data_IF_109457148087
#
_entry.id   IF_109457148087
#
_cell.length_a   1.000
_cell.length_b   1.000
_cell.length_c   1.000
_cell.angle_alpha   90.00
_cell.angle_beta   90.00
_cell.angle_gamma   90.00
#
_symmetry.space_group_name_H-M   'P 1'
#
loop_
_entity.id
_entity.type
_entity.pdbx_description
1 polymer ?
#
# COMPACT_ATOMS: atom_id res chain seq x y z
N UNK A 1 -10.39 -1.50 -5.05
CA UNK A 1 -10.06 -1.00 -4.24
C UNK A 1 -10.33 0.82 -4.24
N UNK A 2 -10.24 1.67 -3.71
CA UNK A 2 -10.07 2.88 -3.62
C UNK A 2 -8.50 4.14 -3.58
N UNK A 3 -8.35 4.50 -4.82
CA UNK A 3 -7.36 5.21 -4.45
C UNK A 3 -7.26 6.19 -3.60
N UNK A 4 -6.00 6.44 -2.55
CA UNK A 4 -6.84 8.19 -2.17
C UNK A 4 -6.73 9.36 -2.51
N UNK A 5 -6.43 10.38 -1.52
CA UNK A 5 -6.49 11.56 -2.21
C UNK A 5 -7.69 12.44 -1.56
N UNK A 6 -8.77 11.44 -1.87
CA UNK A 6 -9.87 12.63 -1.77
C UNK A 6 -11.16 11.41 -1.41
N UNK A 7 -11.49 11.15 -0.75
CA UNK A 7 -13.21 10.25 -0.23
C UNK A 7 -13.71 10.40 0.62
N UNK A 8 -14.94 9.95 0.67
CA UNK A 8 -15.68 10.24 1.96
C UNK A 8 -16.95 9.15 2.14
N UNK A 9 -16.79 8.58 3.29
CA UNK A 9 -17.30 7.65 4.11
C UNK A 9 -18.30 8.11 5.39
N UNK A 10 -19.23 7.44 5.34
CA UNK A 10 -20.28 7.16 6.61
C UNK A 10 -19.28 7.07 7.82
N UNK A 11 -19.99 7.88 9.06
CA UNK A 11 -19.27 7.54 10.23
C UNK A 11 -19.61 5.94 10.92
N UNK A 12 -19.96 5.39 10.33
CA UNK A 12 -20.15 3.85 10.92
C UNK A 12 -18.87 2.45 9.72
N UNK A 13 -18.66 2.96 8.99
CA UNK A 13 -17.18 2.89 8.25
C UNK A 13 -15.90 2.68 9.22
N UNK A 14 -15.52 3.87 9.83
CA UNK A 14 -14.56 3.76 10.30
C UNK A 14 -14.66 3.01 11.96
N UNK A 15 -15.64 3.50 12.36
CA UNK A 15 -16.32 2.90 13.72
C UNK A 15 -16.04 1.24 13.18
N UNK A 16 -16.35 0.56 12.52
CA UNK A 16 -16.21 -0.62 11.88
C UNK A 16 -14.86 -1.07 11.29
N UNK A 17 -14.23 -0.31 10.62
CA UNK A 17 -12.86 -0.58 10.03
C UNK A 17 -11.78 0.75 10.02
N UNK A 18 -11.24 0.50 11.57
CA UNK A 18 -10.20 1.82 11.35
C UNK A 18 -9.10 1.82 10.41
N UNK A 19 -8.25 2.82 10.39
CA UNK A 19 -7.59 2.81 9.81
C UNK A 19 -6.00 1.99 10.28
N UNK A 20 -5.11 1.64 9.47
CA UNK A 20 -4.22 1.14 9.94
C UNK A 20 -2.97 1.61 10.75
N UNK A 21 -2.99 2.18 11.65
CA UNK A 21 -1.66 2.95 12.72
C UNK A 21 -0.58 2.32 13.04
N UNK A 22 -0.77 1.09 13.28
CA UNK A 22 -0.26 0.08 13.81
C UNK A 22 1.30 -0.66 12.90
N UNK A 23 1.15 -0.60 11.50
CA UNK A 23 1.99 -1.00 10.58
C UNK A 23 2.75 -0.06 9.56
N UNK A 24 2.78 1.30 10.35
CA UNK A 24 3.00 1.97 9.27
C UNK A 24 3.20 2.30 7.73
N UNK A 25 2.03 2.06 7.46
CA UNK A 25 1.09 2.26 5.94
C UNK A 25 1.51 3.55 5.53
N UNK A 26 1.60 3.89 4.41
CA UNK A 26 1.51 5.34 3.23
C UNK A 26 1.55 5.72 2.02
N UNK A 27 1.90 4.03 1.45
CA UNK A 27 1.31 4.39 0.29
C UNK A 27 0.56 3.03 -0.38
N UNK A 28 0.60 2.47 0.98
CA UNK A 28 -1.06 1.40 0.43
C UNK A 28 -2.18 1.44 1.56
N UNK A 29 -2.12 2.32 2.38
CA UNK A 29 -3.41 2.89 3.78
C UNK A 29 -4.46 2.37 2.71
N UNK A 30 -4.83 3.09 1.93
CA UNK A 30 -5.67 3.25 0.79
C UNK A 30 -6.20 2.23 0.31
N UNK A 31 -5.23 1.05 -0.14
CA UNK A 31 -5.68 0.14 -0.36
C UNK A 31 -5.87 -1.16 0.77
N UNK A 32 -5.48 -0.82 1.93
CA UNK A 32 -5.09 -1.38 3.24
C UNK A 32 -6.82 -1.57 3.55
N UNK A 33 -6.87 -0.12 4.08
CA UNK A 33 -8.75 0.30 4.56
C UNK A 33 -9.26 0.02 3.30
N UNK A 34 -9.01 0.23 2.21
CA UNK A 34 -10.39 -0.50 1.01
C UNK A 34 -10.96 -1.91 1.12
N UNK A 35 -9.97 -2.76 1.09
CA UNK A 35 -10.05 -4.09 1.18
C UNK A 35 -10.58 -5.04 2.01
N UNK A 36 -10.14 -4.32 3.45
CA UNK A 36 -10.95 -4.20 4.91
C UNK A 36 -12.39 -3.46 4.89
N UNK A 37 -12.96 -2.36 4.22
CA UNK A 37 -14.47 -2.23 3.92
C UNK A 37 -14.90 -3.27 3.19
N UNK A 38 -14.31 -3.38 2.22
CA UNK A 38 -14.97 -4.36 1.36
C UNK A 38 -15.61 -5.74 2.03
N UNK A 39 -14.48 -6.28 2.83
CA UNK A 39 -15.05 -7.28 3.17
C UNK A 39 -15.89 -7.24 4.38
N UNK A 40 -16.16 -5.75 5.02
CA UNK A 40 -17.10 -5.93 6.06
C UNK A 40 -18.56 -5.36 5.49
N UNK A 41 -18.27 -4.79 4.65
CA UNK A 41 -19.68 -4.38 4.10
C UNK A 41 -19.80 -4.37 2.49
N UNK A 42 -19.18 -4.89 2.01
CA UNK A 42 -19.27 -5.59 0.25
C UNK A 42 -18.43 -4.60 -0.53
N UNK A 43 -18.82 -4.67 -2.21
CA UNK A 43 -18.44 -4.04 -2.93
C UNK A 43 -18.83 -2.79 -3.18
N UNK A 44 -18.75 -1.38 -2.22
CA UNK A 44 -19.66 -0.67 -2.00
C UNK A 44 -18.83 0.44 -2.27
N UNK A 45 -18.19 0.68 -2.96
CA UNK A 45 -16.96 1.65 -3.92
C UNK A 45 -17.68 2.27 -5.20
N UNK A 46 -17.72 3.68 -5.22
CA UNK A 46 -18.14 4.37 -6.13
C UNK A 46 -17.29 5.58 -6.68
N UNK A 47 -17.21 5.77 -7.91
CA UNK A 47 -16.74 6.89 -7.87
C UNK A 47 -17.24 8.10 -8.91
N UNK A 48 -17.26 9.46 -7.89
CA UNK A 48 -18.35 10.32 -8.52
C UNK A 48 -17.53 10.96 -9.66
N UNK A 49 -18.01 10.87 -11.17
CA UNK A 49 -17.03 11.64 -11.70
C UNK A 49 -17.53 13.22 -12.10
N UNK A 50 -18.43 13.24 -10.90
CA UNK A 50 -18.96 14.82 -11.36
C UNK A 50 -18.46 15.63 -9.79
N UNK A 51 -17.75 14.76 -9.16
CA UNK A 51 -16.67 15.25 -8.04
C UNK A 51 -15.47 15.48 -8.20
N UNK A 52 -14.56 16.79 -8.87
CA UNK A 52 -13.34 16.54 -9.15
C UNK A 52 -12.75 17.96 -7.93
N UNK A 53 -11.31 17.17 -8.35
CA UNK A 53 -10.58 17.89 -6.93
C UNK A 53 -9.16 18.05 -8.22
N UNK A 54 -8.78 19.25 -7.96
CA UNK A 54 -7.41 19.49 -9.00
C UNK A 54 -6.39 19.64 -6.87
N UNK A 55 -5.44 18.18 -8.09
CA UNK A 55 -4.36 17.62 -6.99
C UNK A 55 -3.13 18.72 -7.31
N UNK A 56 -2.96 19.25 -6.57
CA UNK A 56 -1.48 20.20 -6.52
C UNK A 56 -0.24 19.22 -5.69
N UNK A 57 0.37 18.59 -6.76
CA UNK A 57 1.75 18.42 -5.92
C UNK A 57 2.53 19.38 -5.70
N UNK A 58 2.22 18.93 -3.82
CA UNK A 58 3.61 19.52 -3.42
C UNK A 58 5.04 19.46 -4.29
N UNK A 59 5.51 20.79 -4.50
CA UNK A 59 7.25 20.54 -5.21
C UNK A 59 8.02 19.95 -4.22
N UNK A 60 8.14 20.46 -2.61
CA UNK A 60 8.60 20.06 -1.62
C UNK A 60 8.49 18.71 -0.59
N UNK A 61 9.20 18.25 0.16
CA UNK A 61 8.93 17.27 1.40
C UNK A 61 8.49 15.75 0.36
N UNK A 62 9.18 15.77 -1.07
CA UNK A 62 9.10 14.19 -2.02
C UNK A 62 9.81 13.45 -1.23
N UNK A 63 9.68 12.17 -0.97
CA UNK A 63 10.74 11.43 -0.56
C UNK A 63 11.83 11.07 -1.52
N UNK A 64 12.69 10.81 -0.83
CA UNK A 64 13.88 10.45 -1.97
C UNK A 64 13.75 8.88 -2.86
N UNK A 65 14.28 9.24 -3.99
CA UNK A 65 13.52 8.20 -4.29
C UNK A 65 13.67 6.64 -4.06
N UNK A 66 15.20 6.04 -3.21
CA UNK A 66 15.69 4.89 -2.74
C UNK A 66 14.73 4.38 -1.63
N UNK A 67 14.30 5.68 -0.78
CA UNK A 67 13.37 5.94 0.23
C UNK A 67 12.15 5.52 -0.31
N UNK A 68 11.57 6.14 -1.09
CA UNK A 68 10.31 5.59 -1.38
C UNK A 68 10.02 4.68 -2.11
N UNK A 69 11.22 4.06 -3.09
CA UNK A 69 11.24 2.53 -3.48
C UNK A 69 11.13 1.37 -2.18
N UNK A 70 12.21 1.52 -1.41
CA UNK A 70 11.93 0.91 0.15
C UNK A 70 10.63 0.60 0.83
N UNK A 71 10.36 2.27 1.22
CA UNK A 71 9.05 1.93 1.64
C UNK A 71 7.49 0.75 0.66
N UNK A 72 7.30 2.05 -0.79
CA UNK A 72 7.01 1.23 -1.75
C UNK A 72 6.94 -0.66 -1.07
N UNK A 73 7.95 -1.29 -1.31
CA UNK A 73 8.26 -2.51 -1.27
C UNK A 73 7.78 -3.22 -0.24
N UNK A 74 8.50 -2.64 1.35
CA UNK A 74 7.78 -3.20 2.57
C UNK A 74 6.46 -2.83 2.42
N UNK A 75 5.87 -2.16 2.06
CA UNK A 75 4.55 -1.57 2.29
C UNK A 75 3.47 -2.99 1.67
N UNK A 76 3.52 -3.69 0.64
CA UNK A 76 3.47 -4.20 -0.55
C UNK A 76 3.65 -6.12 0.17
N UNK A 77 4.85 -6.02 0.83
CA UNK A 77 4.84 -6.96 1.88
C UNK A 77 4.36 -6.86 3.28
N UNK A 78 3.60 -6.32 3.75
CA UNK A 78 2.80 -6.19 4.93
C UNK A 78 1.56 -6.16 4.44
N UNK A 79 0.96 -5.66 3.30
CA UNK A 79 -0.11 -5.74 2.44
C UNK A 79 -0.30 -7.18 2.46
N UNK A 80 0.11 -8.11 1.82
CA UNK A 80 0.28 -9.03 1.11
C UNK A 80 0.34 -10.67 2.88
N UNK A 81 1.01 -9.80 3.87
CA UNK A 81 1.31 -10.94 5.18
C UNK A 81 -0.26 -10.41 5.84
N UNK A 82 -0.69 -9.88 5.42
CA UNK A 82 -2.14 -9.09 6.22
C UNK A 82 -3.58 -9.76 5.61
N UNK A 83 -2.79 -10.52 4.71
CA UNK A 83 -4.20 -10.89 3.60
C UNK A 83 -4.49 -12.06 2.96
N UNK A 84 -2.72 -12.78 2.99
CA UNK A 84 -2.75 -14.04 2.13
C UNK A 84 -3.19 -15.14 2.44
N UNK A 85 -4.23 -15.66 2.46
CA UNK A 85 -5.18 -16.76 2.33
C UNK A 85 -5.30 -17.75 1.66
N UNK A 86 -4.70 -17.77 0.06
CA UNK A 86 -4.73 -19.07 -0.63
C UNK A 86 -2.73 -18.95 -1.53
N UNK A 87 -2.65 -20.13 -1.73
CA UNK A 87 -1.16 -20.51 -2.21
C UNK A 87 -1.01 -19.49 -3.48
N UNK A 88 -2.32 -19.09 -4.11
CA UNK A 88 -2.32 -18.27 -5.64
C UNK A 88 -1.68 -16.67 -5.07
N UNK A 89 -2.23 -16.18 -3.79
CA UNK A 89 -1.88 -15.11 -3.67
C UNK A 89 -0.75 -14.95 -3.52
N UNK A 90 0.68 -16.00 -3.35
CA UNK A 90 2.13 -16.04 -3.13
C UNK A 90 2.79 -16.30 -4.52
N UNK A 91 1.66 -16.16 -5.53
CA UNK A 91 2.27 -16.51 -6.99
C UNK A 91 2.21 -14.66 -7.68
N UNK A 92 0.64 -14.61 -7.28
CA UNK A 92 0.68 -12.64 -7.22
C UNK A 92 1.60 -11.72 -6.81
N UNK A 93 1.53 -11.99 -5.72
CA UNK A 93 2.86 -11.22 -4.74
C UNK A 93 4.32 -11.79 -5.64
N UNK A 94 4.33 -12.54 -5.93
CA UNK A 94 6.14 -12.87 -6.44
C UNK A 94 6.13 -12.09 -7.79
N UNK A 95 5.05 -12.15 -8.36
CA UNK A 95 4.51 -11.30 -9.58
C UNK A 95 4.72 -9.90 -9.77
N UNK A 96 3.92 -9.60 -8.31
CA UNK A 96 4.37 -8.20 -8.23
C UNK A 96 5.35 -7.71 -7.59
N UNK A 97 6.65 -8.61 -7.07
CA UNK A 97 7.80 -8.01 -6.52
C UNK A 97 8.86 -8.07 -7.81
N UNK A 98 8.44 -9.23 -8.83
CA UNK A 98 9.11 -8.72 -10.36
C UNK A 98 9.00 -7.63 -11.41
N UNK A 99 7.50 -7.05 -11.05
CA UNK A 99 7.01 -5.86 -11.60
C UNK A 99 8.16 -4.68 -10.95
N UNK A 100 7.57 -4.69 -9.37
CA UNK A 100 8.77 -3.80 -8.57
C UNK A 100 10.26 -3.25 -9.40
N UNK A 101 10.63 -4.91 -9.06
CA UNK A 101 12.18 -5.19 -9.69
C UNK A 101 12.32 -4.34 -11.33
N UNK A 102 11.79 -4.79 -11.93
CA UNK A 102 11.64 -3.90 -13.28
C UNK A 102 11.69 -2.54 -13.71
N UNK A 103 10.60 -1.80 -12.51
CA UNK A 103 10.46 -0.46 -12.49
C UNK A 103 11.61 0.01 -11.82
N UNK A 104 11.82 -0.46 -10.59
CA UNK A 104 13.54 -0.57 -10.19
C UNK A 104 14.70 -0.17 -10.80
N UNK A 105 15.14 -1.41 -12.08
CA UNK A 105 16.23 -1.43 -13.16
C UNK A 105 15.56 -0.27 -13.98
N UNK A 106 14.46 -0.33 -14.54
CA UNK A 106 14.01 1.18 -15.48
C UNK A 106 14.67 2.63 -14.89
N UNK A 107 13.98 3.18 -13.55
CA UNK A 107 13.96 4.09 -12.98
C UNK A 107 16.05 3.84 -12.88
N UNK A 108 16.31 2.99 -12.07
CA UNK A 108 17.95 3.32 -12.20
C UNK A 108 18.93 3.66 -13.92
N UNK A 109 18.47 2.74 -14.94
CA UNK A 109 18.66 3.16 -16.16
C UNK A 109 18.47 4.63 -16.89
N UNK A 110 17.02 4.46 -16.92
CA UNK A 110 16.39 5.32 -17.50
C UNK A 110 16.74 7.24 -17.47
N UNK A 111 16.51 6.80 -15.93
CA UNK A 111 16.54 8.23 -15.19
C UNK A 111 17.89 8.22 -14.35
N UNK A 112 18.32 7.59 -14.56
CA UNK A 112 19.58 7.60 -13.65
C UNK A 112 19.75 7.65 -12.17
N UNK A 113 18.90 7.14 -11.45
CA UNK A 113 18.36 6.81 -10.31
C UNK A 113 19.13 5.43 -10.11
N UNK A 114 20.30 5.24 -9.44
CA UNK A 114 20.33 3.86 -9.28
C UNK A 114 20.22 3.59 -7.57
N UNK A 115 20.45 4.59 -6.51
CA UNK A 115 19.24 4.65 -5.69
C UNK A 115 17.90 3.62 -5.54
N UNK A 116 17.42 3.64 -6.58
CA UNK A 116 16.10 2.49 -6.82
C UNK A 116 16.55 1.58 -6.83
N UNK A 117 17.30 0.74 -7.24
CA UNK A 117 17.81 -0.91 -6.70
C UNK A 117 18.09 -1.05 -4.94
N UNK A 118 18.74 -0.34 -4.84
CA UNK A 118 19.39 -0.01 -3.35
C UNK A 118 18.17 -0.04 -2.45
N UNK A 119 17.37 1.16 -2.97
CA UNK A 119 15.72 0.87 -2.50
C UNK A 119 14.80 -0.27 -2.17
N UNK A 120 14.61 -0.67 -3.48
CA UNK A 120 14.02 -2.18 -3.61
C UNK A 120 14.74 -3.58 -2.90
N UNK A 121 16.00 -3.36 -3.26
CA UNK A 121 17.12 -4.71 -2.13
C UNK A 121 16.34 -4.24 -0.40
N UNK A 122 16.64 -3.27 -0.36
CA UNK A 122 16.21 -2.56 1.04
C UNK A 122 14.82 -2.79 1.81
N UNK A 123 14.02 -3.04 0.98
CA UNK A 123 12.56 -3.14 1.02
C UNK A 123 12.45 -4.32 1.09
N UNK A 124 12.95 -5.40 0.51
CA UNK A 124 12.45 -7.14 0.43
C UNK A 124 13.09 -7.15 1.70
N UNK A 125 14.23 -6.56 2.21
CA UNK A 125 14.84 -7.29 3.62
C UNK A 125 13.53 -6.51 4.70
N UNK A 126 13.29 -5.31 4.99
CA UNK A 126 12.65 -4.81 5.55
C UNK A 126 11.22 -5.42 5.36
N UNK A 127 10.72 -5.92 4.55
CA UNK A 127 9.37 -6.34 4.03
C UNK A 127 9.26 -7.95 4.39
N UNK A 128 10.07 -8.75 4.32
CA UNK A 128 10.68 -10.27 5.16
C UNK A 128 10.47 -10.17 6.73
N UNK A 129 11.59 -9.25 7.26
CA UNK A 129 11.26 -8.97 8.50
C UNK A 129 10.33 -8.61 9.43
N UNK A 130 9.66 -8.17 8.40
CA UNK A 130 8.00 -7.26 9.45
C UNK A 130 7.13 -8.00 9.74
N UNK A 131 6.78 -8.02 11.15
CA UNK A 131 5.94 -8.95 11.59
C UNK A 131 4.39 -7.66 11.62
N UNK A 132 3.46 -7.94 11.35
CA UNK A 132 2.62 -7.44 11.00
C UNK A 132 1.92 -7.60 12.69
N UNK A 133 1.36 -6.22 12.89
CA UNK A 133 0.66 -5.96 14.18
C UNK A 133 -0.54 -6.13 14.12
N UNK A 134 -1.23 -6.27 15.12
CA UNK A 134 -3.20 -6.36 15.26
C UNK A 134 -3.31 -4.73 15.00
N UNK A 135 -4.69 -4.02 14.41
CA UNK A 135 -5.34 -3.02 14.30
C UNK A 135 -6.29 -3.49 15.17
N UNK A 136 -6.34 -2.06 16.34
CA UNK A 136 -7.34 -1.98 17.37
C UNK A 136 -8.04 -4.16 17.88
N UNK A 137 -8.07 -3.75 19.18
CA UNK A 137 -7.63 -5.11 19.54
C UNK A 137 -9.01 -5.58 19.95
N UNK A 138 -10.24 -5.57 19.07
CA UNK A 138 -11.27 -6.86 19.00
C UNK A 138 -10.76 -7.92 18.43
N UNK A 139 -10.74 -9.23 18.94
CA UNK A 139 -10.46 -10.25 19.17
C UNK A 139 -11.36 -10.86 17.53
N UNK A 140 -11.06 -11.12 16.23
CA UNK A 140 -11.95 -11.79 15.34
C UNK A 140 -12.72 -13.20 16.28
N UNK A 141 -14.10 -13.26 16.17
CA UNK A 141 -14.47 -14.19 16.96
C UNK A 141 -14.36 -15.06 15.44
#
# INVERSE_FOLDING_TARGET
>A
YLSGGLSAYRREVFESVPFDTANDLFMTEDIDFSTRAVRCFGARFYINPNARLAHYMSPANRAAVGARQRRKVREFFVFYKKRRERMADAANFLWLLCGLAIEACFAAVRYRRPAALGGYAAGLLDGLRWRVREVGGRKSV
#
